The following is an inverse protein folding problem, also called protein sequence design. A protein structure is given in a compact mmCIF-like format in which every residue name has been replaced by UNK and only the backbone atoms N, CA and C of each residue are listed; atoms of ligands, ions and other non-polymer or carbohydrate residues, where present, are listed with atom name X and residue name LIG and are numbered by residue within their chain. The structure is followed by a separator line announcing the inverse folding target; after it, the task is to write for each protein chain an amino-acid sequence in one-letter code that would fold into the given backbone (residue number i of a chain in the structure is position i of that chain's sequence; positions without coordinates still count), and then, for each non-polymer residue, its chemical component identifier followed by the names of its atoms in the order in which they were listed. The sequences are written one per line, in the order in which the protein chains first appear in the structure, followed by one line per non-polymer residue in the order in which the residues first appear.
data_IF_038806607840
#
_entry.id   IF_038806607840
#
_cell.length_a   1.000
_cell.length_b   1.000
_cell.length_c   1.000
_cell.angle_alpha   90.00
_cell.angle_beta   90.00
_cell.angle_gamma   90.00
#
_symmetry.space_group_name_H-M   'P 1'
#
loop_
_entity.id
_entity.type
_entity.pdbx_description
1 polymer ?
#
# COMPACT_ATOMS: atom_id res chain seq x y z
N UNK A 1 6.85 -11.69 34.28
CA UNK A 1 8.51 -11.77 33.78
C UNK A 1 8.90 -10.99 32.82
N UNK A 2 8.69 -9.73 32.85
CA UNK A 2 9.57 -9.02 32.58
C UNK A 2 10.34 -8.48 33.10
N UNK A 3 11.83 -9.02 33.43
CA UNK A 3 12.75 -8.74 33.69
C UNK A 3 13.19 -7.64 33.18
N UNK A 4 13.34 -6.59 33.65
CA UNK A 4 13.69 -5.59 33.73
C UNK A 4 14.84 -5.49 32.48
N UNK A 5 14.86 -4.80 31.40
CA UNK A 5 15.55 -4.28 30.29
C UNK A 5 15.38 -2.65 30.59
N UNK A 6 15.84 -2.88 32.70
CA UNK A 6 16.17 -1.50 33.02
C UNK A 6 17.11 -0.55 31.73
N UNK A 7 16.91 0.59 31.51
CA UNK A 7 17.62 1.70 30.70
C UNK A 7 19.00 1.72 30.33
N UNK A 8 19.93 0.88 31.38
CA UNK A 8 21.31 0.77 31.62
C UNK A 8 21.54 0.23 30.15
N UNK A 9 21.34 -0.70 29.16
CA UNK A 9 22.29 -0.74 28.42
C UNK A 9 21.79 -0.02 27.11
N UNK A 10 20.78 1.15 27.38
CA UNK A 10 20.55 2.28 26.55
C UNK A 10 20.95 3.49 27.44
N UNK A 11 21.32 3.18 28.20
CA UNK A 11 21.97 5.00 29.38
C UNK A 11 23.15 5.03 28.79
N UNK A 12 24.05 4.17 28.25
CA UNK A 12 25.24 4.21 27.68
C UNK A 12 25.43 5.48 26.44
N UNK A 13 24.39 6.01 26.13
CA UNK A 13 24.09 6.59 24.76
C UNK A 13 23.55 7.91 24.80
N UNK A 14 24.88 8.84 25.17
CA UNK A 14 24.56 10.28 25.40
C UNK A 14 23.67 10.97 23.66
N UNK A 15 22.23 11.16 24.11
CA UNK A 15 21.36 11.59 23.29
C UNK A 15 21.01 13.10 23.56
N UNK A 16 20.85 13.65 22.63
CA UNK A 16 20.14 15.19 22.83
C UNK A 16 18.56 14.94 23.17
N UNK A 17 18.07 14.19 22.76
CA UNK A 17 16.57 13.32 23.01
C UNK A 17 16.56 12.41 22.61
N UNK A 18 15.67 11.45 23.74
CA UNK A 18 15.26 10.50 23.23
C UNK A 18 13.76 10.29 23.44
N UNK A 19 13.23 9.18 22.85
CA UNK A 19 11.92 8.95 22.45
C UNK A 19 11.65 7.47 23.46
N UNK A 20 10.34 7.27 23.92
CA UNK A 20 9.66 6.65 24.50
C UNK A 20 9.35 4.92 23.77
N UNK A 21 10.42 3.97 24.22
CA UNK A 21 10.72 2.41 23.86
C UNK A 21 9.32 2.45 23.55
N UNK A 22 9.04 1.11 22.18
CA UNK A 22 8.00 0.95 21.79
C UNK A 22 7.86 -0.59 21.36
N UNK A 23 7.10 -1.43 22.14
CA UNK A 23 7.24 -2.73 22.02
C UNK A 23 5.84 -3.03 21.33
N UNK A 24 5.80 -4.27 20.42
CA UNK A 24 5.00 -5.35 20.22
C UNK A 24 5.01 -6.65 20.18
N UNK A 25 3.92 -7.02 19.93
CA UNK A 25 3.58 -8.91 19.84
C UNK A 25 3.54 -9.25 18.76
N UNK A 26 4.93 -10.13 18.57
CA UNK A 26 4.45 -10.74 17.16
C UNK A 26 3.42 -12.08 16.79
N UNK A 27 3.25 -12.18 16.17
CA UNK A 27 2.39 -13.59 16.18
C UNK A 27 2.68 -14.52 16.18
N UNK A 28 3.99 -15.37 16.87
CA UNK A 28 4.29 -16.24 17.41
C UNK A 28 4.58 -15.70 19.12
N UNK A 29 4.15 -15.22 19.09
CA UNK A 29 4.18 -14.71 20.85
C UNK A 29 5.01 -13.72 21.81
N UNK A 30 6.53 -13.52 20.64
CA UNK A 30 8.02 -13.01 20.71
C UNK A 30 7.60 -11.62 20.84
N UNK A 31 7.89 -10.86 22.03
CA UNK A 31 8.16 -9.73 21.88
C UNK A 31 9.23 -8.50 21.34
N UNK A 32 8.66 -7.47 20.42
CA UNK A 32 10.31 -6.82 19.64
C UNK A 32 9.82 -5.80 20.16
N UNK A 33 11.08 -5.03 20.58
CA UNK A 33 11.15 -3.46 20.55
C UNK A 33 11.70 -2.74 19.40
N UNK A 34 11.82 -1.27 19.99
CA UNK A 34 11.90 -0.38 18.61
C UNK A 34 12.40 0.71 19.75
N UNK A 35 13.17 1.26 19.48
CA UNK A 35 13.92 2.27 19.87
C UNK A 35 14.47 3.69 18.63
N UNK A 36 14.40 4.26 19.35
CA UNK A 36 14.96 6.11 18.48
C UNK A 36 15.34 6.98 19.19
N UNK A 37 16.46 7.50 19.14
CA UNK A 37 16.39 8.83 19.62
C UNK A 37 17.43 9.48 18.94
N UNK A 38 17.48 10.99 19.26
CA UNK A 38 18.45 12.48 18.28
C UNK A 38 19.89 12.54 19.14
N UNK A 39 20.83 12.30 18.18
CA UNK A 39 21.98 13.38 18.68
C UNK A 39 22.43 14.91 17.82
N UNK A 40 22.57 15.74 18.04
CA UNK A 40 23.07 16.42 16.59
C UNK A 40 22.12 16.53 15.61
N UNK A 41 21.90 16.35 14.91
CA UNK A 41 21.66 16.47 13.22
C UNK A 41 21.38 15.01 12.73
N UNK A 42 21.83 14.09 13.92
CA UNK A 42 21.63 12.40 13.39
C UNK A 42 20.67 11.58 14.12
N UNK A 43 19.50 11.61 13.54
CA UNK A 43 18.76 10.31 14.18
C UNK A 43 19.31 9.29 13.88
N UNK A 44 19.19 8.01 15.25
CA UNK A 44 19.53 7.09 15.26
C UNK A 44 17.91 5.92 16.08
N UNK A 45 17.97 4.52 14.97
CA UNK A 45 17.03 3.87 15.14
C UNK A 45 17.72 2.31 15.66
N UNK A 46 16.94 1.57 16.42
CA UNK A 46 17.01 0.07 16.48
C UNK A 46 16.36 -0.80 16.94
N UNK A 47 16.18 -1.97 16.28
CA UNK A 47 14.56 -2.59 16.12
C UNK A 47 15.57 -4.19 17.03
N UNK A 48 14.74 -5.07 17.45
CA UNK A 48 14.80 -6.78 17.63
C UNK A 48 13.92 -7.27 18.90
N UNK A 49 14.15 -8.36 19.34
CA UNK A 49 13.24 -8.90 20.24
C UNK A 49 14.28 -8.88 21.46
N UNK A 50 12.99 -8.66 22.39
CA UNK A 50 13.69 -8.10 23.77
C UNK A 50 14.48 -10.09 24.27
N UNK A 51 14.37 -10.81 24.13
CA UNK A 51 14.71 -12.28 24.65
C UNK A 51 15.89 -12.03 23.30
N UNK A 52 16.38 -11.38 22.54
CA UNK A 52 17.24 -11.79 21.48
C UNK A 52 18.37 -10.57 21.20
N UNK A 53 19.04 -10.85 20.18
CA UNK A 53 19.71 -9.32 19.95
C UNK A 53 19.16 -8.47 19.29
N UNK A 54 19.53 -7.35 20.04
CA UNK A 54 18.94 -5.66 19.07
C UNK A 54 19.82 -6.09 18.04
N UNK A 55 19.62 -5.19 17.04
CA UNK A 55 20.40 -4.70 15.38
C UNK A 55 21.16 -3.78 15.71
N UNK A 56 22.37 -3.21 15.33
CA UNK A 56 23.24 -2.59 15.21
C UNK A 56 22.33 -1.28 15.01
N UNK A 57 22.33 0.18 15.35
CA UNK A 57 21.76 1.29 15.36
C UNK A 57 22.12 1.41 14.00
N UNK A 58 20.39 1.78 13.09
CA UNK A 58 20.94 2.44 12.05
C UNK A 58 20.84 4.24 12.34
N UNK A 59 21.62 4.78 11.30
CA UNK A 59 21.67 5.90 11.49
C UNK A 59 21.64 6.80 10.34
N UNK A 60 20.71 8.12 10.55
CA UNK A 60 20.65 8.83 9.27
C UNK A 60 20.92 10.03 9.74
N UNK A 61 22.10 11.04 8.95
CA UNK A 61 22.45 12.36 9.43
C UNK A 61 21.97 13.39 8.00
N UNK A 62 21.08 14.14 9.11
CA UNK A 62 20.18 15.53 8.36
C UNK A 62 21.13 16.44 7.78
N UNK A 63 20.80 17.05 6.53
CA UNK A 63 21.84 18.60 6.42
C UNK A 63 20.85 19.34 6.51
N UNK A 64 19.65 19.14 6.98
CA UNK A 64 18.56 20.59 7.03
C UNK A 64 18.12 21.03 5.70
N UNK A 65 16.95 21.99 5.26
CA UNK A 65 16.68 22.28 4.48
C UNK A 65 16.70 23.67 3.94
N UNK A 66 15.92 24.73 3.06
CA UNK A 66 15.79 26.18 3.57
C UNK A 66 14.81 26.56 4.23
N UNK A 67 14.44 25.75 5.14
CA UNK A 67 13.26 26.71 6.38
C UNK A 67 14.32 26.11 8.02
N UNK A 68 15.12 25.21 8.23
CA UNK A 68 15.63 24.50 9.25
C UNK A 68 16.89 24.01 9.07
N UNK A 69 17.63 23.89 9.94
CA UNK A 69 18.78 22.85 10.38
C UNK A 69 19.09 21.40 10.58
N UNK A 70 19.99 21.02 10.44
CA UNK A 70 19.73 19.54 10.31
C UNK A 70 19.45 19.40 11.61
N UNK A 71 20.21 19.64 12.91
CA UNK A 71 19.74 19.81 14.17
C UNK A 71 18.61 20.05 14.36
N UNK A 72 17.49 21.01 13.51
CA UNK A 72 15.78 21.12 14.03
C UNK A 72 15.26 19.90 13.07
N UNK A 73 16.03 19.18 12.01
CA UNK A 73 14.87 18.49 11.41
C UNK A 73 15.26 17.00 12.25
N UNK A 74 16.30 16.87 12.69
CA UNK A 74 16.33 15.26 13.01
C UNK A 74 15.10 14.97 13.94
N UNK A 75 14.96 15.58 14.89
CA UNK A 75 13.52 15.69 15.82
C UNK A 75 12.60 15.54 15.02
N UNK A 76 12.16 16.16 14.34
CA UNK A 76 10.96 15.89 13.53
C UNK A 76 10.79 14.92 12.43
N UNK A 77 12.01 14.20 12.68
CA UNK A 77 12.17 12.90 11.51
C UNK A 77 11.89 11.88 12.87
N UNK A 78 12.57 12.26 13.50
CA UNK A 78 12.37 11.04 14.65
C UNK A 78 10.82 11.01 15.04
N UNK A 79 9.99 12.06 15.21
CA UNK A 79 9.02 11.75 15.52
C UNK A 79 8.21 11.20 15.04
N UNK A 80 8.03 11.25 13.45
CA UNK A 80 6.98 10.77 12.17
C UNK A 80 8.18 9.01 12.37
N UNK A 81 8.89 8.78 12.81
CA UNK A 81 9.45 7.68 13.06
C UNK A 81 8.85 6.74 14.12
N UNK A 82 8.55 7.30 15.36
CA UNK A 82 7.77 6.94 16.15
C UNK A 82 6.26 6.81 15.77
N UNK A 83 5.67 7.71 15.69
CA UNK A 83 4.53 7.64 15.13
C UNK A 83 3.99 6.38 13.89
N UNK A 84 4.93 6.69 13.21
CA UNK A 84 5.26 5.10 12.43
C UNK A 84 4.37 3.52 13.20
N UNK A 85 5.47 3.92 13.94
CA UNK A 85 5.39 2.74 15.12
C UNK A 85 4.00 2.55 15.63
N UNK A 86 3.65 3.35 16.07
CA UNK A 86 2.06 3.83 16.77
C UNK A 86 1.27 2.96 15.57
N UNK A 87 1.77 3.42 14.19
CA UNK A 87 0.23 2.73 13.62
C UNK A 87 1.12 1.48 12.78
N UNK A 88 1.49 0.81 13.69
CA UNK A 88 2.05 -0.77 13.35
C UNK A 88 1.55 -1.33 14.72
N UNK A 89 1.01 -0.61 15.78
CA UNK A 89 0.62 -1.07 16.67
C UNK A 89 1.47 -1.78 17.87
N UNK A 90 2.70 -1.21 17.69
CA UNK A 90 3.58 -0.72 18.96
C UNK A 90 3.30 0.15 19.86
N UNK A 91 3.55 -0.18 21.15
CA UNK A 91 3.22 0.87 22.47
C UNK A 91 3.95 0.71 23.44
N UNK A 92 4.19 1.65 24.48
CA UNK A 92 5.40 1.63 25.35
C UNK A 92 5.05 0.24 26.51
N UNK A 93 5.92 0.15 27.37
CA UNK A 93 5.36 -0.90 28.38
C UNK A 93 4.58 -0.03 29.23
N UNK A 94 3.61 -1.58 29.80
CA UNK A 94 2.50 -0.81 30.83
C UNK A 94 3.54 -0.04 32.30
N UNK A 95 4.80 -0.37 32.35
CA UNK A 95 5.59 0.53 33.52
C UNK A 95 5.78 1.59 33.09
N UNK A 96 6.15 1.63 31.93
CA UNK A 96 6.58 3.36 31.39
C UNK A 96 5.02 4.49 31.57
N UNK A 97 5.42 4.90 32.97
CA UNK A 97 4.31 5.75 32.87
C UNK A 97 4.50 6.84 32.29
N UNK A 98 5.75 7.72 31.61
CA UNK A 98 6.03 8.84 30.68
C UNK A 98 5.19 8.60 29.33
N UNK A 99 6.44 7.39 28.90
CA UNK A 99 5.74 6.68 27.71
C UNK A 99 4.55 6.62 27.33
N UNK A 100 3.47 5.97 28.09
CA UNK A 100 2.37 5.83 28.11
C UNK A 100 1.64 7.49 28.16
N UNK A 101 1.74 8.21 29.16
CA UNK A 101 1.48 9.66 28.61
C UNK A 101 1.73 10.63 27.31
N UNK A 102 2.61 9.82 26.75
CA UNK A 102 2.91 10.51 25.20
C UNK A 102 2.27 9.80 24.25
N UNK A 103 1.62 8.05 24.89
CA UNK A 103 0.80 7.46 23.51
C UNK A 103 -0.42 7.93 23.55
N UNK A 104 -0.50 7.96 24.60
CA UNK A 104 -1.99 8.46 25.23
C UNK A 104 -2.61 10.16 24.46
N UNK A 105 -1.55 10.67 24.83
CA UNK A 105 -1.58 12.33 23.92
C UNK A 105 -1.47 11.89 22.52
N UNK A 106 -0.82 10.96 22.14
CA UNK A 106 -1.02 11.28 20.51
C UNK A 106 -2.28 10.42 20.22
N UNK A 107 -2.26 9.35 20.72
CA UNK A 107 -3.55 8.46 20.44
C UNK A 107 -5.07 9.55 20.36
N UNK A 108 -4.77 10.42 21.66
CA UNK A 108 -6.39 11.52 21.48
C UNK A 108 -6.02 12.58 20.37
N UNK A 109 -4.85 13.30 19.94
CA UNK A 109 -4.50 13.73 18.57
C UNK A 109 -5.21 13.06 17.17
N UNK A 110 -4.82 11.58 17.10
CA UNK A 110 -5.09 10.67 16.11
C UNK A 110 -6.30 10.71 16.46
N UNK A 111 -7.33 10.09 17.12
CA UNK A 111 -8.41 9.95 17.06
C UNK A 111 -9.42 11.44 16.62
N UNK A 112 -8.56 12.59 17.05
CA UNK A 112 -9.51 13.78 16.62
C UNK A 112 -8.83 14.07 15.18
N UNK A 113 -8.27 13.86 14.72
CA UNK A 113 -7.67 13.89 12.94
C UNK A 113 -7.64 12.95 12.54
N UNK A 114 -8.81 11.62 12.43
CA UNK A 114 -9.04 10.58 11.43
C UNK A 114 -8.39 9.60 11.59
N UNK A 115 -7.16 9.62 12.64
CA UNK A 115 -6.02 8.44 12.35
C UNK A 115 -4.71 9.24 11.72
N UNK A 116 -4.49 10.06 11.50
CA UNK A 116 -3.82 10.92 10.61
C UNK A 116 -2.23 11.36 11.59
N UNK A 117 -1.39 10.96 10.82
CA UNK A 117 0.04 11.51 11.47
C UNK A 117 0.44 13.19 11.57
N UNK A 118 -0.54 13.50 10.46
CA UNK A 118 -0.04 14.76 9.56
C UNK A 118 -0.96 15.77 10.92
N UNK A 119 0.36 16.99 11.76
CA UNK A 119 -0.24 17.90 12.59
C UNK A 119 0.10 17.38 13.74
N UNK A 120 -0.22 15.84 14.28
CA UNK A 120 0.09 15.13 15.41
C UNK A 120 1.41 15.20 15.96
N UNK A 121 1.92 15.62 17.06
CA UNK A 121 3.07 15.80 18.14
C UNK A 121 2.89 15.05 19.03
N UNK A 122 4.23 14.53 19.26
CA UNK A 122 4.53 13.91 20.75
C UNK A 122 4.57 14.90 21.61
N UNK A 123 5.70 16.00 22.22
CA UNK A 123 5.44 16.82 22.71
C UNK A 123 4.31 18.35 22.24
N UNK A 124 3.45 18.91 23.30
CA UNK A 124 2.77 20.15 23.20
C UNK A 124 1.95 20.30 22.91
N UNK A 125 1.17 21.21 22.38
CA UNK A 125 -0.16 21.27 21.76
C UNK A 125 0.38 21.43 20.30
N UNK A 126 -1.18 20.88 19.36
CA UNK A 126 -1.07 20.68 17.98
C UNK A 126 -2.36 21.33 17.91
N UNK A 127 -2.16 21.90 16.58
CA UNK A 127 -3.25 23.02 15.97
C UNK A 127 -3.87 21.89 14.97
N UNK A 128 -5.16 20.88 15.06
CA UNK A 128 -5.60 19.87 14.63
C UNK A 128 -6.38 21.28 13.53
N UNK A 129 -5.91 21.29 12.09
CA UNK A 129 -6.86 22.18 11.28
C UNK A 129 -7.99 21.34 9.95
N UNK A 130 -8.23 20.20 10.30
CA UNK A 130 -8.86 19.40 9.49
C UNK A 130 -10.12 18.57 11.00
N UNK A 131 -11.40 19.28 11.06
CA UNK A 131 -12.48 19.32 11.67
C UNK A 131 -13.12 17.43 10.55
N UNK A 132 -12.76 16.47 11.25
CA UNK A 132 -13.59 15.27 10.30
C UNK A 132 -15.10 15.35 10.88
N UNK A 133 -15.78 15.44 9.62
CA UNK A 133 -17.36 15.31 9.45
C UNK A 133 -17.89 13.90 10.74
N UNK A 134 -16.84 13.20 11.14
CA UNK A 134 -17.20 11.38 11.41
C UNK A 134 -16.81 11.78 13.26
N UNK A 135 -16.49 13.46 13.75
CA UNK A 135 -16.42 13.24 15.04
C UNK A 135 -14.69 12.25 15.39
N UNK A 136 -14.62 12.00 16.94
CA UNK A 136 -13.10 11.57 17.07
C UNK A 136 -13.26 9.59 16.46
N UNK A 137 -12.38 9.68 15.82
CA UNK A 137 -11.96 8.32 15.51
C UNK A 137 -11.73 7.15 16.62
N UNK A 138 -12.59 5.82 16.90
CA UNK A 138 -11.95 4.86 17.87
C UNK A 138 -10.79 4.23 17.06
N UNK A 139 -9.85 4.51 17.52
CA UNK A 139 -8.70 3.74 17.22
C UNK A 139 -8.16 2.24 18.25
N UNK A 140 -9.27 2.00 18.73
CA UNK A 140 -8.46 0.98 19.51
C UNK A 140 -9.35 -0.53 18.70
N UNK A 141 -10.14 -0.55 17.37
CA UNK A 141 -10.54 -1.05 16.57
C UNK A 141 -10.33 -1.19 15.02
N UNK A 142 -9.21 -1.61 15.08
CA UNK A 142 -8.39 -1.54 13.43
C UNK A 142 -8.92 -2.21 12.53
N UNK A 143 -9.49 -2.49 11.47
CA UNK A 143 -9.93 -3.85 10.70
C UNK A 143 -8.64 -3.44 9.26
N UNK A 144 -8.06 -4.31 9.23
CA UNK A 144 -6.86 -4.25 8.88
C UNK A 144 -7.06 -5.11 7.50
N UNK A 145 -7.19 -4.68 6.29
CA UNK A 145 -7.75 -5.22 5.02
C UNK A 145 -6.65 -6.94 4.73
N UNK A 146 -7.11 -7.80 3.85
CA UNK A 146 -6.05 -8.91 3.89
C UNK A 146 -5.41 -8.16 2.40
N UNK A 147 -4.16 -8.48 2.76
CA UNK A 147 -3.03 -8.36 1.78
C UNK A 147 -2.98 -9.82 0.44
N UNK A 148 -2.43 -9.49 -0.56
CA UNK A 148 -1.81 -10.58 -1.27
C UNK A 148 -0.46 -10.97 -1.80
N UNK A 149 -0.37 -11.99 -1.79
CA UNK A 149 1.29 -12.58 -2.21
C UNK A 149 1.09 -12.78 -3.98
N UNK A 150 2.04 -13.30 -4.83
CA UNK A 150 2.06 -13.41 -5.94
C UNK A 150 1.88 -14.65 -6.19
N UNK A 151 1.23 -14.68 -7.26
CA UNK A 151 0.84 -15.89 -7.96
C UNK A 151 1.51 -16.57 -8.62
N UNK A 152 2.17 -17.52 -8.76
CA UNK A 152 3.02 -18.40 -8.97
C UNK A 152 2.44 -19.53 -9.36
N UNK A 153 2.43 -19.92 -10.91
CA UNK A 153 1.56 -20.86 -11.72
C UNK A 153 3.26 -22.53 -11.24
N UNK A 154 3.31 -23.12 -10.53
CA UNK A 154 4.18 -24.36 -10.57
C UNK A 154 3.60 -25.39 -11.47
N UNK A 155 3.10 -25.13 -12.33
CA UNK A 155 3.14 -26.48 -12.93
C UNK A 155 3.71 -25.87 -14.30
N UNK A 156 4.28 -24.76 -14.90
CA UNK A 156 4.61 -24.61 -15.82
C UNK A 156 6.22 -23.85 -15.26
N UNK A 157 6.64 -24.66 -14.39
CA UNK A 157 8.20 -24.44 -14.31
C UNK A 157 9.38 -25.23 -15.07
N UNK A 158 9.14 -24.41 -16.22
CA UNK A 158 10.37 -24.81 -16.95
C UNK A 158 11.79 -23.75 -17.04
N UNK A 159 10.90 -22.47 -17.11
CA UNK A 159 12.10 -21.46 -17.12
C UNK A 159 12.47 -20.83 -16.27
N UNK A 160 13.72 -21.16 -15.79
CA UNK A 160 14.93 -20.35 -14.96
C UNK A 160 15.03 -19.02 -13.85
N UNK A 161 13.96 -18.98 -12.81
CA UNK A 161 13.63 -18.62 -11.51
C UNK A 161 13.59 -19.65 -10.72
N UNK A 162 14.61 -20.10 -10.09
CA UNK A 162 14.41 -20.27 -8.46
C UNK A 162 14.42 -19.24 -7.94
N UNK A 163 13.74 -19.06 -7.42
CA UNK A 163 13.44 -17.79 -6.17
C UNK A 163 12.44 -18.98 -4.52
N UNK A 164 13.16 -18.98 -4.33
CA UNK A 164 13.30 -19.81 -2.59
C UNK A 164 12.16 -19.71 -1.78
N UNK A 165 11.47 -20.90 -1.40
CA UNK A 165 10.30 -21.29 -0.43
C UNK A 165 9.26 -21.96 -1.38
N UNK A 166 8.73 -23.01 -1.58
CA UNK A 166 7.78 -23.52 -2.36
C UNK A 166 6.28 -22.80 -1.83
N UNK A 167 5.69 -22.45 -2.98
CA UNK A 167 4.42 -21.55 -2.18
C UNK A 167 3.16 -22.43 -2.18
N UNK A 168 2.39 -22.80 -1.42
CA UNK A 168 1.86 -23.72 -1.02
C UNK A 168 0.63 -23.74 -2.18
N UNK A 169 0.79 -25.05 -3.11
CA UNK A 169 -0.20 -25.33 -4.06
C UNK A 169 -1.52 -24.53 -4.36
N UNK A 170 -1.96 -24.09 -5.18
CA UNK A 170 -3.36 -23.63 -5.02
C UNK A 170 -4.85 -24.81 -5.12
N UNK A 171 -5.35 -24.75 -3.89
CA UNK A 171 -6.50 -25.91 -3.59
C UNK A 171 -7.72 -25.20 -4.84
N UNK A 172 -8.24 -26.23 -4.94
CA UNK A 172 -9.28 -25.86 -6.08
C UNK A 172 -10.41 -26.67 -5.01
N UNK A 173 -11.87 -25.66 -5.31
CA UNK A 173 -12.33 -24.50 -6.01
C UNK A 173 -11.84 -23.01 -5.48
N UNK A 174 -11.50 -22.48 -5.76
CA UNK A 174 -10.78 -20.91 -5.48
C UNK A 174 -11.94 -20.38 -6.30
N UNK A 175 -11.77 -18.47 -5.54
CA UNK A 175 -12.35 -17.42 -6.60
C UNK A 175 -11.75 -16.58 -6.93
N UNK A 176 -11.09 -16.49 -8.69
CA UNK A 176 -10.88 -15.77 -9.55
C UNK A 176 -11.68 -14.25 -9.60
N UNK A 177 -11.18 -13.42 -8.56
CA UNK A 177 -11.60 -11.75 -9.35
C UNK A 177 -10.68 -10.77 -10.13
N UNK A 178 -11.11 -9.93 -10.70
CA UNK A 178 -10.70 -8.45 -11.46
C UNK A 178 -9.89 -7.84 -10.35
N UNK A 179 -9.07 -7.60 -10.26
CA UNK A 179 -7.82 -6.79 -10.29
C UNK A 179 -8.16 -5.13 -10.59
N UNK A 180 -8.70 -4.67 -9.97
CA UNK A 180 -9.28 -3.17 -9.45
C UNK A 180 -7.79 -2.34 -9.25
N UNK A 181 -8.09 -1.50 -9.92
CA UNK A 181 -6.28 -0.06 -10.02
C UNK A 181 -6.72 0.89 -9.23
N UNK A 182 -7.03 1.40 -7.93
CA UNK A 182 -8.19 2.08 -7.17
C UNK A 182 -7.41 2.35 -5.80
N UNK A 183 -7.96 2.94 -5.19
CA UNK A 183 -8.07 3.20 -4.00
C UNK A 183 -8.53 2.44 -2.81
N UNK A 184 -7.61 1.48 -2.15
CA UNK A 184 -8.46 0.68 -1.01
C UNK A 184 -9.03 1.59 -0.03
N UNK A 185 -10.36 1.01 0.45
CA UNK A 185 -11.35 1.92 1.23
C UNK A 185 -11.67 0.40 1.73
N UNK A 186 -12.69 0.68 3.22
CA UNK A 186 -12.87 -0.28 3.93
C UNK A 186 -14.37 0.19 4.89
N UNK A 187 -15.49 0.70 3.88
CA UNK A 187 -16.26 1.36 4.54
C UNK A 187 -17.14 0.65 5.56
N UNK A 188 -17.52 0.95 6.87
CA UNK A 188 -18.13 0.11 7.89
C UNK A 188 -19.60 0.87 8.03
N UNK A 189 -20.77 0.07 7.81
CA UNK A 189 -22.07 0.38 8.52
C UNK A 189 -21.82 0.15 9.56
N UNK A 190 -22.26 1.04 10.77
CA UNK A 190 -22.40 1.12 12.31
C UNK A 190 -23.57 0.55 12.41
N UNK A 191 -23.84 0.26 14.16
CA UNK A 191 -25.15 -0.37 15.02
C UNK A 191 -26.14 1.04 14.89
N UNK A 192 -25.48 2.01 14.46
CA UNK A 192 -26.13 3.47 14.91
C UNK A 192 -26.53 4.15 13.64
N UNK A 193 -26.08 3.05 12.30
CA UNK A 193 -26.42 3.39 10.99
C UNK A 193 -25.99 4.18 10.72
N UNK A 194 -24.73 4.95 11.16
CA UNK A 194 -23.71 5.70 10.51
C UNK A 194 -22.58 4.68 9.68
N UNK A 195 -21.99 5.59 8.21
CA UNK A 195 -21.07 5.36 7.78
C UNK A 195 -19.55 5.64 7.94
N UNK A 196 -18.67 4.96 8.11
CA UNK A 196 -17.54 5.28 8.06
C UNK A 196 -16.45 4.90 7.01
N UNK A 197 -16.00 5.68 6.56
CA UNK A 197 -15.05 5.29 5.53
C UNK A 197 -13.18 5.32 5.38
N UNK A 198 -12.64 4.27 5.78
CA UNK A 198 -10.89 3.94 5.89
C UNK A 198 -10.33 3.32 5.19
N UNK A 199 -9.03 3.78 4.76
CA UNK A 199 -8.17 3.44 4.11
C UNK A 199 -7.69 2.49 4.70
N UNK A 200 -6.63 1.79 3.58
CA UNK A 200 -6.10 0.42 3.82
C UNK A 200 -5.52 0.40 5.82
N UNK A 201 -4.56 1.42 6.18
CA UNK A 201 -3.92 2.12 7.07
C UNK A 201 -5.33 2.47 8.20
N UNK A 202 -6.09 2.41 8.17
CA UNK A 202 -7.24 3.01 8.96
C UNK A 202 -7.28 4.42 9.21
N UNK A 203 -6.52 5.17 8.31
CA UNK A 203 -7.25 6.54 8.33
C UNK A 203 -8.37 6.91 7.50
N UNK A 204 -9.45 7.41 8.32
CA UNK A 204 -10.54 8.14 7.67
C UNK A 204 -10.66 8.78 6.53
N UNK A 205 -11.25 8.83 5.53
CA UNK A 205 -11.73 9.49 4.58
C UNK A 205 -12.57 10.63 5.06
N UNK A 206 -12.51 11.55 4.58
CA UNK A 206 -13.36 13.17 5.32
C UNK A 206 -14.64 13.10 4.16
N UNK A 207 -14.13 13.22 3.23
CA UNK A 207 -14.93 13.67 1.65
C UNK A 207 -15.94 11.97 1.48
N UNK A 208 -15.99 12.41 -0.08
CA UNK A 208 -16.73 11.11 -1.20
C UNK A 208 -18.07 10.43 0.46
N UNK A 209 -19.32 11.85 0.26
CA UNK A 209 -20.29 11.71 0.82
C UNK A 209 -21.07 10.47 0.28
N UNK A 210 -21.60 10.89 -1.31
CA UNK A 210 -22.18 10.27 -2.07
C UNK A 210 -21.41 8.44 -1.76
N UNK A 211 -20.89 8.32 -1.56
CA UNK A 211 -20.26 6.58 -1.42
C UNK A 211 -21.06 6.53 0.20
N UNK A 212 -20.95 7.22 0.97
CA UNK A 212 -21.01 6.93 2.56
C UNK A 212 -23.20 6.98 2.47
N UNK A 213 -23.26 7.39 1.96
CA UNK A 213 -24.81 7.86 1.48
C UNK A 213 -25.71 6.75 0.93
N UNK A 214 -24.95 6.37 0.03
CA UNK A 214 -25.35 5.20 -0.80
C UNK A 214 -25.16 3.69 -0.03
N UNK A 215 -23.67 3.69 0.51
CA UNK A 215 -23.79 2.39 1.43
C UNK A 215 -24.60 2.75 2.28
N UNK A 216 -25.15 3.48 2.99
CA UNK A 216 -25.94 3.45 4.45
C UNK A 216 -27.26 3.06 4.05
N UNK A 217 -28.05 3.73 2.91
CA UNK A 217 -29.34 3.02 2.13
C UNK A 217 -29.01 2.60 1.66
N UNK A 218 -27.95 1.39 0.83
CA UNK A 218 -28.20 0.16 0.54
C UNK A 218 -28.37 -1.08 1.23
N UNK A 219 -27.41 -0.72 2.33
CA UNK A 219 -26.83 -1.34 3.05
C UNK A 219 -28.59 -1.75 4.24
N UNK A 220 -29.09 -1.00 4.60
CA UNK A 220 -30.07 -0.32 5.25
C UNK A 220 -31.08 -1.38 4.99
N UNK A 221 -31.63 -0.62 3.68
CA UNK A 221 -32.52 -1.38 2.59
C UNK A 221 -32.27 -3.03 3.02
N UNK A 222 -31.41 -4.09 2.43
CA UNK A 222 -31.04 -5.13 2.66
C UNK A 222 -30.75 -5.76 4.40
N UNK A 223 -31.41 -4.73 5.11
CA UNK A 223 -32.04 -5.30 6.70
C UNK A 223 -29.87 -5.33 7.20
N UNK A 224 -29.03 -4.64 6.76
CA UNK A 224 -28.31 -4.91 7.52
C UNK A 224 -27.78 -3.87 8.11
N UNK A 225 -26.55 -3.31 9.16
CA UNK A 225 -26.84 -2.90 10.88
C UNK A 225 -25.46 -2.98 11.06
N UNK A 226 -24.89 -3.76 10.65
CA UNK A 226 -23.04 -3.92 11.63
C UNK A 226 -22.38 -4.57 10.40
N UNK A 227 -21.80 -3.60 9.25
CA UNK A 227 -20.80 -4.72 7.94
C UNK A 227 -19.99 -3.85 7.65
N UNK A 228 -18.96 -4.52 7.10
CA UNK A 228 -17.51 -3.78 6.79
C UNK A 228 -17.42 -4.21 5.03
N UNK A 229 -17.54 -3.86 4.21
CA UNK A 229 -17.19 -4.06 3.11
C UNK A 229 -15.91 -3.78 2.67
N UNK A 230 -14.96 -4.93 1.96
CA UNK A 230 -13.55 -4.52 1.44
C UNK A 230 -13.52 -4.51 0.08
N UNK A 231 -12.91 -3.31 -0.74
CA UNK A 231 -12.91 -2.78 -1.89
C UNK A 231 -12.08 -1.77 -2.42
N UNK A 232 -12.31 -1.19 -3.34
CA UNK A 232 -11.87 -0.71 -4.11
C UNK A 232 -12.61 0.76 -4.60
N UNK A 233 -12.16 2.19 -3.99
CA UNK A 233 -12.63 3.53 -5.12
C UNK A 233 -11.90 3.84 -6.27
N UNK A 234 -12.59 3.17 -7.55
CA UNK A 234 -12.42 2.81 -8.59
C UNK A 234 -13.36 3.68 -9.39
N UNK A 235 -12.59 4.03 -10.84
CA UNK A 235 -13.53 4.80 -11.98
C UNK A 235 -13.50 3.48 -12.70
N UNK A 236 -14.32 3.19 -13.74
CA UNK A 236 -14.01 2.10 -14.84
C UNK A 236 -13.69 2.84 -16.11
N UNK A 237 -14.90 3.50 -16.53
CA UNK A 237 -15.00 4.69 -17.95
C UNK A 237 -14.92 5.93 -16.91
N UNK A 238 -14.12 6.65 -17.59
CA UNK A 238 -14.35 8.23 -17.73
C UNK A 238 -13.44 9.23 -19.25
N UNK A 239 -14.07 10.38 -19.54
CA UNK A 239 -14.03 10.77 -20.04
C UNK A 239 -13.42 12.40 -20.03
N UNK A 240 -13.01 12.82 -21.22
CA UNK A 240 -12.46 14.31 -20.80
C UNK A 240 -13.20 15.29 -21.79
N UNK A 241 -13.93 16.11 -21.35
CA UNK A 241 -14.21 17.01 -22.34
C UNK A 241 -13.07 17.72 -23.11
N UNK A 242 -13.94 18.90 -24.03
CA UNK A 242 -13.14 19.48 -24.95
C UNK A 242 -11.71 20.43 -24.15
N UNK A 243 -11.86 20.61 -22.96
CA UNK A 243 -11.42 21.36 -21.46
C UNK A 243 -10.25 20.81 -21.47
N UNK A 244 -10.34 19.70 -21.11
CA UNK A 244 -9.63 18.24 -20.71
C UNK A 244 -10.26 18.04 -19.36
N UNK A 245 -11.81 18.87 -19.05
CA UNK A 245 -12.14 18.55 -17.77
C UNK A 245 -12.69 17.06 -17.65
N UNK A 246 -13.06 16.10 -16.58
CA UNK A 246 -13.35 14.79 -16.52
C UNK A 246 -15.29 15.14 -16.49
N UNK A 247 -15.43 14.09 -17.71
CA UNK A 247 -16.96 13.72 -17.87
C UNK A 247 -17.75 12.42 -18.03
N UNK A 248 -18.53 12.26 -18.15
CA UNK A 248 -19.54 10.88 -18.34
C UNK A 248 -19.76 10.49 -19.92
N UNK A 249 -19.46 11.80 -20.87
CA UNK A 249 -19.74 11.96 -21.87
C UNK A 249 -19.48 10.80 -22.70
N UNK A 250 -20.11 10.43 -23.46
CA UNK A 250 -18.78 9.00 -23.84
C UNK A 250 -18.77 9.16 -25.49
N UNK A 251 -18.91 10.82 -25.90
CA UNK A 251 -18.81 11.14 -27.38
C UNK A 251 -17.61 11.95 -27.04
N UNK A 252 -17.20 11.59 -25.85
CA UNK A 252 -15.87 12.30 -26.21
C UNK A 252 -14.56 11.54 -25.58
N UNK A 253 -13.14 11.90 -25.13
CA UNK A 253 -12.47 11.15 -25.73
C UNK A 253 -12.27 10.43 -24.24
N UNK A 254 -12.18 8.68 -23.90
CA UNK A 254 -11.82 8.62 -23.22
C UNK A 254 -10.79 8.28 -22.47
N UNK A 255 -10.69 8.49 -21.10
CA UNK A 255 -9.04 8.30 -20.36
C UNK A 255 -8.54 7.06 -20.07
N UNK A 256 -7.49 7.10 -20.23
CA UNK A 256 -6.02 5.73 -20.35
C UNK A 256 -6.38 5.32 -18.75
N UNK A 257 -6.06 4.77 -18.49
CA UNK A 257 -6.49 3.75 -16.92
C UNK A 257 -4.66 4.43 -15.83
N UNK A 258 -4.34 5.19 -16.37
CA UNK A 258 -2.97 6.18 -16.05
C UNK A 258 -3.84 7.23 -15.38
N UNK A 259 -4.83 8.04 -16.37
CA UNK A 259 -5.63 8.95 -16.35
C UNK A 259 -7.17 9.22 -15.51
N UNK A 260 -7.24 8.19 -15.54
CA UNK A 260 -8.37 7.34 -14.36
C UNK A 260 -7.68 7.55 -12.76
N UNK A 261 -6.39 6.75 -12.90
CA UNK A 261 -6.33 6.65 -11.47
C UNK A 261 -5.67 7.80 -10.86
N UNK A 262 -4.87 8.55 -11.47
CA UNK A 262 -4.37 9.94 -11.17
C UNK A 262 -5.75 11.03 -11.05
N UNK A 263 -6.75 10.65 -11.57
CA UNK A 263 -7.91 11.20 -11.24
C UNK A 263 -8.35 10.82 -9.68
N UNK A 264 -8.36 8.70 -9.82
CA UNK A 264 -9.23 8.53 -8.20
C UNK A 264 -7.90 9.36 -7.53
N UNK A 265 -6.63 9.04 -7.33
CA UNK A 265 -5.57 9.69 -6.57
C UNK A 265 -5.75 11.40 -5.96
N UNK A 266 -6.32 12.00 -6.75
CA UNK A 266 -6.37 13.22 -6.57
C UNK A 266 -7.87 13.32 -5.77
N UNK A 267 -9.41 12.99 -6.70
CA UNK A 267 -10.56 12.77 -5.70
C UNK A 267 -10.42 12.48 -4.24
N UNK A 268 -9.68 10.82 -3.98
CA UNK A 268 -9.54 10.11 -2.97
C UNK A 268 -8.63 10.75 -1.92
N UNK A 269 -8.20 11.75 -1.97
CA UNK A 269 -6.57 11.47 -1.34
C UNK A 269 -7.01 12.64 0.10
N UNK A 270 -6.94 11.90 1.08
CA UNK A 270 -7.60 11.19 2.74
C UNK A 270 -7.19 12.94 3.07
N UNK A 271 -6.18 13.97 2.76
CA UNK A 271 -5.75 15.06 3.28
C UNK A 271 -6.07 16.23 3.05
N UNK A 272 -7.19 16.44 1.73
CA UNK A 272 -7.75 17.36 1.00
C UNK A 272 -8.71 18.23 2.41
N UNK A 273 -8.68 19.13 2.23
CA UNK A 273 -9.26 20.17 3.17
C UNK A 273 -11.01 20.53 2.66
N UNK A 274 -11.20 20.67 1.15
CA UNK A 274 -12.42 20.61 1.02
C UNK A 274 -12.93 19.31 -0.10
N UNK A 275 -14.04 19.06 -0.67
CA UNK A 275 -14.66 18.15 -1.41
C UNK A 275 -13.92 18.59 -2.99
N UNK A 276 -13.65 17.40 -4.06
CA UNK A 276 -13.36 17.47 -5.06
C UNK A 276 -14.57 17.52 -5.94
N UNK A 277 -14.09 19.01 -6.77
CA UNK A 277 -15.27 19.20 -7.61
C UNK A 277 -16.11 18.04 -8.45
N UNK A 278 -15.42 16.84 -8.37
CA UNK A 278 -15.63 15.56 -9.76
C UNK A 278 -15.84 14.20 -8.18
N UNK A 279 -15.89 14.69 -7.42
CA UNK A 279 -15.87 13.51 -6.16
C UNK A 279 -17.09 12.28 -6.48
N UNK A 280 -17.85 12.68 -6.96
CA UNK A 280 -19.35 11.79 -7.10
C UNK A 280 -19.08 11.08 -8.42
N UNK A 281 -17.77 11.14 -9.19
CA UNK A 281 -17.87 9.96 -10.36
C UNK A 281 -16.99 8.87 -9.58
N UNK A 282 -16.44 8.77 -8.75
CA UNK A 282 -16.13 8.10 -7.80
C UNK A 282 -16.93 6.60 -7.40
N UNK A 283 -16.69 5.47 -8.10
CA UNK A 283 -17.51 4.18 -7.78
C UNK A 283 -16.76 3.49 -6.66
N UNK A 284 -17.58 2.76 -5.75
CA UNK A 284 -16.85 2.09 -4.56
C UNK A 284 -17.64 0.12 -5.19
N UNK A 285 -15.56 0.08 -5.77
CA UNK A 285 -16.47 -1.86 -5.93
C UNK A 285 -15.29 -3.01 -4.61
N UNK A 286 -16.85 -3.31 -4.77
CA UNK A 286 -16.91 -4.33 -3.25
C UNK A 286 -16.10 -5.89 -4.19
N UNK A 287 -15.35 -6.33 -2.67
CA UNK A 287 -14.61 -7.88 -3.78
C UNK A 287 -14.46 -8.89 -2.47
N UNK A 288 -14.73 -8.02 -1.12
CA UNK A 288 -15.04 -9.29 0.11
C UNK A 288 -15.64 -8.21 1.28
N UNK A 289 -15.72 -8.82 2.37
CA UNK A 289 -16.43 -8.49 3.31
C UNK A 289 -15.25 -9.10 4.68
N UNK A 290 -14.92 -8.07 5.63
CA UNK A 290 -14.25 -8.24 6.31
C UNK A 290 -15.13 -8.77 7.59
N UNK A 291 -15.13 -10.17 7.40
CA UNK A 291 -15.45 -11.36 8.39
C UNK A 291 -14.69 -12.45 8.82
N UNK A 292 -13.63 -12.09 9.97
CA UNK A 292 -12.95 -13.51 10.51
C UNK A 292 -13.40 -14.76 10.49
N UNK A 293 -14.51 -14.31 10.68
CA UNK A 293 -15.65 -16.13 11.04
C UNK A 293 -15.77 -17.06 10.25
N UNK A 294 -15.49 -16.09 9.02
CA UNK A 294 -16.66 -16.74 7.59
C UNK A 294 -15.13 -17.51 6.55
N UNK A 295 -15.41 -18.28 6.18
CA UNK A 295 -14.54 -18.47 4.93
C UNK A 295 -14.77 -17.49 3.47
N UNK A 296 -14.34 -17.81 2.48
CA UNK A 296 -14.19 -16.58 1.53
C UNK A 296 -15.21 -17.18 0.52
N UNK A 297 -15.58 -18.10 0.50
CA UNK A 297 -16.78 -18.63 -0.07
C UNK A 297 -18.00 -18.22 0.02
N UNK A 298 -18.25 -18.13 1.71
CA UNK A 298 -19.50 -17.84 2.62
C UNK A 298 -19.79 -16.15 2.27
N UNK A 299 -18.19 -16.04 2.24
CA UNK A 299 -18.55 -13.77 2.32
C UNK A 299 -18.58 -13.67 0.93
N UNK A 300 -18.49 -14.42 -0.38
CA UNK A 300 -18.45 -13.50 -1.10
C UNK A 300 -20.52 -14.21 -1.96
N UNK A 301 -21.20 -15.39 -1.31
CA UNK A 301 -22.06 -15.61 -1.49
C UNK A 301 -23.09 -14.71 -0.18
N UNK A 302 -22.59 -14.09 0.36
CA UNK A 302 -23.08 -12.86 1.38
C UNK A 302 -23.01 -11.41 0.48
N UNK A 303 -22.26 -11.46 -0.40
CA UNK A 303 -21.99 -10.41 -1.65
C UNK A 303 -22.89 -10.46 -2.72
N UNK A 304 -22.84 -11.50 -2.78
CA UNK A 304 -24.24 -11.55 -4.43
C UNK A 304 -25.20 -11.03 -3.48
N UNK A 305 -25.85 -11.94 -1.96
CA UNK A 305 -26.99 -11.65 -1.72
C UNK A 305 -27.23 -10.32 -1.74
N UNK A 306 -26.04 -9.43 -1.06
CA UNK A 306 -25.83 -8.04 -0.75
C UNK A 306 -26.36 -7.19 -2.04
N UNK A 307 -25.94 -7.98 -3.18
CA UNK A 307 -25.86 -7.00 -4.68
C UNK A 307 -27.00 -7.68 -5.22
N UNK A 308 -27.76 -8.67 -5.21
CA UNK A 308 -28.92 -8.81 -5.51
C UNK A 308 -29.70 -7.57 -5.77
N UNK A 309 -30.42 -7.79 -7.38
CA UNK A 309 -31.59 -6.36 -7.27
C UNK A 309 -30.63 -4.72 -7.14
N UNK A 310 -29.55 -4.88 -6.81
CA UNK A 310 -28.67 -3.37 -7.14
C UNK A 310 -28.70 -3.29 -8.32
N UNK A 311 -29.43 -2.11 -8.52
CA UNK A 311 -29.59 -1.32 -10.30
C UNK A 311 -29.07 0.19 -10.20
N UNK A 312 -28.31 0.64 -9.00
CA UNK A 312 -27.41 1.76 -8.93
C UNK A 312 -26.09 1.75 -9.41
N UNK A 313 -25.48 2.65 -9.37
CA UNK A 313 -24.15 3.33 -10.17
C UNK A 313 -23.19 2.95 -9.16
N UNK A 314 -23.38 3.33 -8.27
CA UNK A 314 -22.32 3.85 -7.43
C UNK A 314 -21.50 2.58 -6.43
N UNK A 315 -22.21 1.59 -6.10
CA UNK A 315 -21.80 0.28 -5.81
C UNK A 315 -21.60 -0.67 -6.66
N UNK A 316 -20.01 -1.26 -7.16
CA UNK A 316 -20.28 -2.30 -7.90
C UNK A 316 -19.39 -3.52 -6.95
N UNK A 317 -20.46 -4.76 -7.54
CA UNK A 317 -19.39 -5.93 -7.19
C UNK A 317 -18.50 -6.34 -7.86
N UNK A 318 -17.62 -6.53 -7.60
CA UNK A 318 -16.24 -7.09 -8.59
C UNK A 318 -16.25 -8.43 -9.04
N UNK A 319 -15.83 -8.40 -10.42
CA UNK A 319 -16.67 -9.54 -11.39
C UNK A 319 -15.61 -11.31 -10.46
N UNK A 320 -16.11 -12.07 -11.13
CA UNK A 320 -15.93 -12.67 -9.76
C UNK A 320 -16.34 -14.40 -10.22
N UNK A 321 -15.59 -15.41 -10.69
CA UNK A 321 -15.80 -16.63 -10.86
C UNK A 321 -15.47 -17.79 -9.94
N UNK A 322 -16.25 -18.80 -9.64
CA UNK A 322 -15.29 -19.95 -8.93
C UNK A 322 -14.68 -20.45 -10.37
N UNK A 323 -13.36 -21.04 -9.76
CA UNK A 323 -12.25 -21.66 -10.97
C UNK A 323 -11.85 -22.85 -10.49
N UNK A 324 -11.88 -23.85 -11.24
CA UNK A 324 -11.78 -24.91 -10.58
C UNK A 324 -10.09 -25.57 -11.33
N UNK A 325 -9.61 -24.90 -12.23
CA UNK A 325 -8.02 -25.26 -12.28
C UNK A 325 -7.26 -23.72 -12.85
N UNK A 326 -6.05 -24.14 -13.12
CA UNK A 326 -4.90 -23.30 -13.47
C UNK A 326 -5.74 -22.42 -14.92
N UNK A 327 -5.99 -23.55 -15.92
CA UNK A 327 -6.23 -23.28 -17.54
C UNK A 327 -7.57 -22.19 -17.03
N UNK A 328 -8.82 -22.05 -16.22
CA UNK A 328 -9.80 -21.08 -16.26
C UNK A 328 -9.22 -19.90 -15.29
N UNK A 329 -8.40 -19.75 -14.96
CA UNK A 329 -7.85 -18.52 -14.27
C UNK A 329 -6.96 -17.74 -15.36
N UNK A 330 -6.10 -18.47 -16.22
CA UNK A 330 -5.95 -18.27 -17.46
C UNK A 330 -6.72 -17.85 -18.48
N UNK A 331 -7.99 -18.41 -18.27
CA UNK A 331 -9.62 -18.01 -19.52
C UNK A 331 -9.90 -16.52 -18.76
N UNK A 332 -10.08 -16.60 -17.75
CA UNK A 332 -10.66 -15.43 -16.77
C UNK A 332 -9.55 -14.16 -17.03
N UNK A 333 -8.72 -14.49 -17.28
CA UNK A 333 -7.39 -13.26 -17.04
C UNK A 333 -7.35 -12.92 -18.18
N UNK A 334 -7.33 -13.67 -19.22
CA UNK A 334 -7.44 -12.95 -21.19
C UNK A 334 -9.19 -12.62 -21.03
N UNK A 335 -10.05 -13.18 -20.95
CA UNK A 335 -10.99 -12.30 -20.60
C UNK A 335 -11.27 -11.20 -20.36
N UNK A 336 -10.50 -10.37 -18.94
CA UNK A 336 -10.62 -9.23 -18.35
C UNK A 336 -9.79 -8.69 -18.73
N UNK A 337 -8.40 -9.31 -19.14
CA UNK A 337 -6.88 -8.49 -19.80
C UNK A 337 -6.98 -8.19 -21.05
N UNK A 338 -8.01 -9.02 -21.78
CA UNK A 338 -7.57 -8.67 -23.17
C UNK A 338 -6.48 -8.64 -23.98
N UNK A 339 -5.52 -10.03 -24.01
CA UNK A 339 -4.22 -10.10 -25.15
C UNK A 339 -4.29 -9.22 -26.26
N UNK A 340 -4.06 -8.34 -26.31
CA UNK A 340 -2.96 -7.81 -27.62
C UNK A 340 -4.67 -7.19 -28.77
N UNK A 341 -5.55 -6.86 -28.07
CA UNK A 341 -7.09 -5.84 -28.75
C UNK A 341 -7.38 -5.04 -28.75
N UNK A 342 -7.86 -4.02 -29.96
CA UNK A 342 -8.60 -2.77 -30.11
C UNK A 342 -10.28 -3.20 -29.56
N UNK A 343 -10.20 -3.72 -27.78
CA UNK A 343 -11.22 -4.12 -27.01
C UNK A 343 -12.06 -5.32 -27.25
N UNK A 344 -12.65 -6.14 -26.44
CA UNK A 344 -13.48 -6.45 -25.94
C UNK A 344 -14.02 -7.02 -25.03
N UNK A 345 -13.20 -6.12 -23.24
CA UNK A 345 -12.94 -7.33 -22.53
C UNK A 345 -13.13 -5.96 -21.54
N UNK A 346 -13.44 -6.15 -20.10
CA UNK A 346 -13.66 -4.76 -19.15
C UNK A 346 -11.95 -4.56 -18.64
N UNK A 347 -11.01 -3.95 -19.07
CA UNK A 347 -9.85 -3.52 -18.32
C UNK A 347 -9.46 -3.30 -17.08
N UNK A 348 -8.76 -4.27 -16.48
CA UNK A 348 -8.73 -4.71 -15.03
C UNK A 348 -7.20 -4.84 -14.99
N UNK A 349 -6.02 -4.93 -14.20
CA UNK A 349 -4.64 -4.61 -13.57
C UNK A 349 -4.55 -6.19 -13.62
N UNK A 350 -5.46 -7.15 -13.50
CA UNK A 350 -5.10 -8.18 -13.54
C UNK A 350 -5.94 -9.46 -12.69
N UNK A 351 -5.84 -10.11 -12.23
CA UNK A 351 -6.64 -11.29 -11.40
C UNK A 351 -5.96 -11.32 -9.72
N UNK A 352 -6.99 -11.72 -8.89
CA UNK A 352 -6.85 -11.83 -7.38
C UNK A 352 -7.58 -13.26 -7.51
N UNK A 353 -6.42 -14.42 -6.85
CA UNK A 353 -7.00 -15.45 -6.68
C UNK A 353 -7.24 -15.59 -5.13
N UNK A 354 -8.10 -16.23 -4.79
CA UNK A 354 -8.70 -16.67 -3.42
C UNK A 354 -8.96 -17.86 -3.78
N UNK A 355 -8.77 -18.56 -1.73
CA UNK A 355 -8.69 -19.91 -1.43
C UNK A 355 -9.95 -19.85 -1.05
N UNK A 356 -10.76 -20.55 -1.83
CA UNK A 356 -12.71 -20.70 -1.31
C UNK A 356 -12.36 -21.14 0.81
N UNK A 357 -12.26 -21.96 0.99
CA UNK A 357 -11.86 -22.04 2.54
C UNK A 357 -11.66 -21.23 3.22
N UNK A 358 -10.34 -19.85 3.26
CA UNK A 358 -10.34 -19.08 4.07
C UNK A 358 -10.68 -18.31 4.16
N UNK A 359 -10.26 -17.99 5.79
CA UNK A 359 -10.95 -16.99 6.61
C UNK A 359 -10.13 -15.57 6.30
N UNK A 360 -10.92 -14.76 6.91
CA UNK A 360 -10.38 -13.50 6.57
C UNK A 360 -9.44 -13.07 7.68
N UNK A 361 -8.27 -12.70 6.96
CA UNK A 361 -6.67 -12.51 7.66
C UNK A 361 -6.31 -11.27 7.68
N UNK A 362 -6.23 -10.50 8.03
CA UNK A 362 -5.43 -9.21 8.13
C UNK A 362 -4.05 -9.33 7.87
N UNK A 363 -3.17 -9.92 8.37
CA UNK A 363 -1.66 -10.49 7.32
C UNK A 363 -1.73 -12.10 6.88
N UNK A 364 -1.82 -11.98 5.76
CA UNK A 364 -1.54 -13.29 4.54
C UNK A 364 -0.03 -13.53 4.68
N UNK A 365 0.50 -12.89 4.98
CA UNK A 365 2.34 -13.02 4.92
C UNK A 365 2.89 -14.60 5.53
N UNK A 366 2.12 -15.19 6.03
CA UNK A 366 2.05 -16.71 6.59
C UNK A 366 0.79 -17.74 5.64
N UNK A 367 -0.53 -17.25 5.06
CA UNK A 367 -1.49 -18.13 4.58
C UNK A 367 -1.40 -18.35 2.89
N UNK A 368 -0.84 -17.37 2.23
CA UNK A 368 -0.78 -17.71 0.70
C UNK A 368 -2.37 -17.82 0.09
N UNK A 369 -3.54 -17.23 1.37
CA UNK A 369 -5.05 -17.35 0.72
C UNK A 369 -5.27 -16.55 -0.57
N UNK A 370 -4.61 -15.43 -0.81
CA UNK A 370 -4.90 -14.84 -1.61
C UNK A 370 -3.76 -14.18 -2.87
N UNK A 371 -3.87 -14.60 -3.41
CA UNK A 371 -2.72 -14.38 -4.60
C UNK A 371 -3.30 -13.06 -5.50
N UNK A 372 -2.11 -12.18 -6.19
CA UNK A 372 -2.21 -11.67 -7.16
C UNK A 372 -1.77 -11.99 -8.54
N UNK A 373 -1.99 -12.01 -9.76
CA UNK A 373 -2.27 -12.65 -10.98
C UNK A 373 -1.61 -11.42 -11.83
N UNK A 374 -0.86 -10.88 -11.97
CA UNK A 374 -0.51 -9.54 -12.99
C UNK A 374 0.27 -10.02 -14.19
N UNK A 375 0.07 -9.73 -15.39
CA UNK A 375 1.05 -9.73 -16.62
C UNK A 375 1.99 -8.80 -16.65
N UNK A 376 3.17 -8.90 -16.65
CA UNK A 376 4.41 -7.67 -16.72
C UNK A 376 4.67 -7.48 -18.05
N UNK A 377 4.61 -6.81 -18.31
CA UNK A 377 5.81 -6.24 -19.66
C UNK A 377 7.20 -5.97 -19.00
N UNK A 378 7.94 -6.43 -19.83
CA UNK A 378 9.90 -6.45 -20.53
C UNK A 378 9.98 -5.38 -21.65
N UNK A 379 11.08 -4.25 -21.35
CA UNK A 379 11.26 -3.42 -22.43
C UNK A 379 12.85 -3.65 -22.22
N UNK A 380 13.49 -3.26 -23.29
CA UNK A 380 14.69 -3.20 -23.06
C UNK A 380 14.99 -1.32 -23.07
N UNK A 381 15.91 -1.06 -22.20
CA UNK A 381 16.44 0.79 -21.76
C UNK A 381 17.49 0.96 -21.76
N UNK A 382 18.34 1.96 -22.86
CA UNK A 382 19.69 1.86 -22.36
C UNK A 382 19.99 3.04 -21.08
N UNK A 383 20.71 2.60 -20.41
CA UNK A 383 21.49 2.99 -19.20
C UNK A 383 22.10 4.49 -18.95
N UNK A 384 21.07 5.41 -18.53
CA UNK A 384 22.59 6.56 -18.53
C UNK A 384 23.12 7.03 -17.42
N UNK A 385 22.61 6.34 -16.25
CA UNK A 385 22.71 6.79 -14.81
C UNK A 385 22.56 5.95 -13.60
N UNK A 386 23.14 5.71 -12.57
CA UNK A 386 22.95 5.44 -11.22
C UNK A 386 22.18 6.19 -10.24
N UNK A 387 21.94 5.88 -9.38
CA UNK A 387 22.04 6.71 -8.21
C UNK A 387 21.27 5.54 -7.34
N UNK A 388 21.62 5.64 -5.71
CA UNK A 388 21.01 5.04 -4.59
C UNK A 388 19.61 5.15 -4.43
N UNK A 389 19.04 4.23 -3.81
CA UNK A 389 18.04 4.65 -2.80
C UNK A 389 18.39 4.76 -1.72
N UNK A 390 17.41 5.80 -1.13
CA UNK A 390 17.35 6.39 0.03
C UNK A 390 16.54 5.69 1.52
N UNK A 391 16.57 5.51 2.25
CA UNK A 391 16.15 5.17 3.37
C UNK A 391 15.41 3.54 3.34
N UNK A 392 15.39 3.18 4.69
CA UNK A 392 14.26 2.05 4.62
C UNK A 392 15.80 0.67 4.67
N UNK A 393 14.86 -0.55 4.29
CA UNK A 393 15.77 -1.74 3.98
C UNK A 393 16.75 -1.43 2.68
N UNK A 394 16.23 -0.53 2.07
CA UNK A 394 16.72 -0.57 0.66
C UNK A 394 17.93 0.45 0.31
N UNK A 395 18.07 1.42 1.41
CA UNK A 395 19.37 2.31 1.36
C UNK A 395 20.83 1.92 0.99
N UNK A 396 21.15 2.96 -0.32
CA UNK A 396 22.20 2.56 -0.88
C UNK A 396 22.21 1.07 -2.22
N UNK A 397 20.98 0.94 -2.22
CA UNK A 397 20.82 -0.28 -3.66
C UNK A 397 20.91 0.75 -4.50
N UNK A 398 21.29 0.25 -5.55
CA UNK A 398 21.31 0.80 -7.11
C UNK A 398 19.67 0.93 -7.31
N UNK A 399 19.65 2.18 -8.33
CA UNK A 399 18.38 2.85 -8.92
C UNK A 399 19.23 2.83 -10.23
N UNK A 400 18.93 2.47 -11.35
CA UNK A 400 19.50 3.09 -12.49
C UNK A 400 18.41 3.80 -13.11
N UNK A 401 19.02 5.07 -14.10
CA UNK A 401 18.33 5.90 -14.45
C UNK A 401 18.62 5.49 -16.36
N UNK A 402 17.28 4.93 -16.88
CA UNK A 402 17.98 4.48 -17.80
C UNK A 402 16.73 5.45 -19.28
N UNK A 403 17.01 6.00 -20.24
CA UNK A 403 16.83 6.40 -21.62
C UNK A 403 15.96 5.81 -22.50
N UNK A 404 15.21 6.07 -23.21
CA UNK A 404 15.07 5.52 -24.19
C UNK A 404 13.77 6.89 -25.16
N UNK A 405 14.09 6.72 -26.52
CA UNK A 405 13.05 7.35 -27.50
C UNK A 405 11.73 6.76 -26.99
N UNK A 406 10.49 7.65 -27.03
CA UNK A 406 9.03 7.03 -27.31
C UNK A 406 8.51 8.02 -28.05
N UNK A 407 7.64 8.09 -28.40
CA UNK A 407 7.05 9.22 -29.40
C UNK A 407 7.98 10.34 -30.03
N UNK A 408 8.89 9.73 -30.36
CA UNK A 408 9.59 10.95 -31.03
C UNK A 408 10.37 11.51 -29.87
N UNK A 409 10.47 11.13 -28.59
CA UNK A 409 11.20 12.36 -27.67
C UNK A 409 12.21 11.16 -26.78
N UNK A 410 12.96 11.23 -26.18
CA UNK A 410 14.00 11.19 -25.31
C UNK A 410 13.12 11.02 -23.99
N UNK A 411 12.99 9.79 -23.62
CA UNK A 411 12.13 9.61 -22.20
C UNK A 411 13.02 9.28 -21.09
N UNK A 412 13.47 9.35 -20.07
CA UNK A 412 13.92 8.94 -18.72
C UNK A 412 13.02 8.34 -18.04
N UNK A 413 13.77 7.55 -17.15
CA UNK A 413 12.33 6.15 -16.45
C UNK A 413 14.32 6.01 -15.25
N UNK A 414 13.51 6.00 -14.06
CA UNK A 414 13.98 5.30 -12.89
C UNK A 414 14.12 3.87 -12.19
N UNK A 415 14.41 2.85 -12.62
CA UNK A 415 14.20 1.88 -12.40
C UNK A 415 15.21 1.06 -10.93
N UNK A 416 14.59 0.53 -10.25
CA UNK A 416 15.36 -0.07 -9.15
C UNK A 416 15.57 -1.29 -9.75
N UNK A 417 16.90 -1.77 -9.34
CA UNK A 417 17.41 -2.69 -9.71
C UNK A 417 16.25 -4.24 -8.32
N UNK A 418 16.04 -5.43 -9.43
CA UNK A 418 15.17 -6.56 -8.90
C UNK A 418 16.67 -6.99 -8.14
N UNK A 419 16.09 -8.84 -7.44
CA UNK A 419 16.91 -9.32 -6.69
C UNK A 419 17.26 -8.94 -5.41
N UNK A 420 18.43 -9.08 -4.33
CA UNK A 420 18.98 -9.05 -3.38
C UNK A 420 19.32 -7.62 -2.82
N UNK A 421 19.33 -7.02 -1.88
CA UNK A 421 19.16 -5.51 -1.67
C UNK A 421 20.62 -5.57 -1.15
N UNK A 422 21.65 -6.51 -1.06
CA UNK A 422 22.78 -6.29 -0.73
C UNK A 422 23.79 -6.54 -2.06
N UNK A 423 23.53 -7.59 -2.96
CA UNK A 423 23.96 -7.77 -4.41
C UNK A 423 23.50 -6.12 -5.01
N UNK A 424 22.47 -5.81 -4.94
CA UNK A 424 22.35 -4.34 -5.26
C UNK A 424 22.58 -3.02 -4.69
N UNK A 425 23.34 -3.24 -3.96
CA UNK A 425 24.26 -1.87 -3.40
C UNK A 425 25.62 -2.63 -3.40
N UNK A 426 26.17 -3.39 -3.81
CA UNK A 426 27.51 -3.45 -4.50
C UNK A 426 27.50 -3.85 -6.23
N UNK A 427 26.37 -3.45 -6.81
CA UNK A 427 26.09 -3.44 -8.53
C UNK A 427 26.09 -1.57 -8.10
N UNK A 428 25.24 -1.12 -6.96
CA UNK A 428 25.70 0.94 -7.32
C UNK A 428 27.04 0.97 -6.77
N UNK A 429 27.88 0.39 -6.27
CA UNK A 429 29.11 0.80 -5.48
C UNK A 429 30.44 0.24 -7.13
N UNK A 430 29.89 -0.79 -7.51
CA UNK A 430 30.64 -1.01 -8.85
C UNK A 430 30.35 -0.29 -9.85
N UNK A 431 28.97 0.61 -10.18
CA UNK A 431 28.81 1.41 -10.88
C UNK A 431 29.50 3.42 -10.71
N UNK A 432 29.77 3.21 -9.26
CA UNK A 432 30.20 4.34 -8.58
C UNK A 432 31.59 4.44 -9.24
N UNK A 433 32.43 2.84 -9.28
CA UNK A 433 33.84 2.80 -9.38
C UNK A 433 34.28 3.09 -10.89
N UNK A 434 32.85 2.33 -12.00
CA UNK A 434 33.35 2.38 -13.09
C UNK A 434 32.21 3.00 -14.08
N UNK A 435 31.13 3.68 -14.02
CA UNK A 435 30.22 4.27 -14.77
C UNK A 435 29.93 3.64 -16.22
N UNK A 436 31.36 4.30 -17.10
CA UNK A 436 31.31 3.70 -18.67
C UNK A 436 30.99 2.30 -18.82
N UNK A 437 31.50 1.20 -17.93
CA UNK A 437 31.21 0.11 -17.79
C UNK A 437 29.54 -0.39 -18.10
N UNK A 438 28.80 0.62 -17.47
CA UNK A 438 27.53 0.25 -17.23
C UNK A 438 26.50 1.54 -18.46
N UNK A 439 27.08 2.51 -18.43
CA UNK A 439 26.65 3.65 -19.38
C UNK A 439 26.28 3.57 -21.27
N UNK A 440 25.15 3.47 -21.40
CA UNK A 440 24.97 2.40 -22.96
C UNK A 440 24.57 1.40 -23.30
N UNK A 441 24.43 0.67 -22.06
CA UNK A 441 24.44 -0.59 -21.88
C UNK A 441 22.49 -1.00 -21.91
N UNK A 442 22.30 -1.65 -22.57
CA UNK A 442 20.80 -2.09 -22.84
C UNK A 442 20.39 -3.05 -21.21
N UNK A 443 19.47 -2.39 -20.87
CA UNK A 443 18.92 -3.03 -19.61
C UNK A 443 17.19 -3.45 -19.93
N UNK A 444 16.90 -4.81 -19.72
CA UNK A 444 15.59 -4.98 -19.08
C UNK A 444 14.65 -4.26 -18.31
N UNK A 445 13.63 -3.69 -18.36
CA UNK A 445 13.04 -2.94 -17.66
C UNK A 445 11.72 -3.88 -17.48
N UNK A 446 10.90 -4.34 -16.04
CA UNK A 446 10.20 -4.73 -15.98
C UNK A 446 8.77 -3.99 -15.51
N UNK A 447 7.60 -3.98 -16.16
CA UNK A 447 6.60 -3.17 -15.78
C UNK A 447 5.09 -3.49 -15.43
N UNK A 448 4.33 -2.93 -15.20
CA UNK A 448 3.22 -3.40 -15.31
C UNK A 448 1.99 -2.33 -16.45
N UNK A 449 2.20 -1.21 -16.37
CA UNK A 449 1.76 -0.40 -17.35
C UNK A 449 2.51 0.60 -17.62
N UNK A 450 1.99 1.59 -18.96
CA UNK A 450 2.50 2.80 -19.49
C UNK A 450 1.90 4.29 -19.12
N UNK A 451 3.00 5.11 -18.62
CA UNK A 451 2.08 6.72 -18.94
C UNK A 451 1.53 6.92 -20.03
N UNK A 452 0.81 7.89 -20.14
CA UNK A 452 0.35 8.65 -21.39
C UNK A 452 1.37 8.80 -22.62
N UNK A 453 2.64 9.23 -21.68
CA UNK A 453 4.04 9.52 -22.54
C UNK A 453 4.61 8.30 -22.87
N UNK A 454 4.37 7.45 -22.86
CA UNK A 454 4.34 5.53 -22.98
C UNK A 454 5.91 5.25 -22.34
N UNK A 455 5.93 5.97 -20.92
CA UNK A 455 7.24 5.78 -19.83
C UNK A 455 6.17 4.50 -18.83
N UNK A 456 7.48 3.45 -18.74
CA UNK A 456 6.82 2.07 -17.36
C UNK A 456 6.31 2.73 -16.49
N UNK A 457 5.36 2.52 -16.14
CA UNK A 457 4.62 2.81 -14.38
C UNK A 457 5.68 1.44 -13.63
N UNK A 458 5.97 2.03 -12.12
CA UNK A 458 6.89 1.45 -11.34
C UNK A 458 7.57 0.53 -12.33
N UNK A 459 8.63 0.89 -12.62
CA UNK A 459 9.55 -0.09 -13.54
C UNK A 459 10.63 -1.16 -12.55
N UNK A 460 10.95 -1.89 -12.61
CA UNK A 460 12.02 -2.82 -12.26
C UNK A 460 13.09 -3.03 -13.07
N UNK A 461 14.38 -2.98 -13.15
CA UNK A 461 15.41 -3.44 -13.70
C UNK A 461 15.84 -5.04 -13.31
N UNK A 462 15.77 -5.82 -14.51
CA UNK A 462 15.76 -7.33 -14.15
C UNK A 462 17.10 -7.52 -14.74
N UNK A 463 18.03 -7.87 -15.85
CA UNK A 463 18.77 -7.49 -15.87
C UNK A 463 19.82 -7.31 -17.17
N UNK A 464 21.08 -7.07 -17.25
CA UNK A 464 21.18 -6.17 -18.66
C UNK A 464 21.04 -7.67 -19.57
N UNK A 465 20.37 -6.72 -20.99
CA UNK A 465 20.43 -7.66 -22.23
C UNK A 465 21.77 -8.54 -22.42
N UNK A 466 22.75 -8.32 -22.35
CA UNK A 466 24.03 -8.87 -22.79
C UNK A 466 24.61 -10.03 -21.89
N UNK A 467 23.40 -9.50 -20.54
CA UNK A 467 24.26 -10.37 -19.82
C UNK A 467 23.35 -11.72 -19.40
N UNK A 468 22.19 -12.15 -20.18
CA UNK A 468 20.91 -12.96 -20.45
C UNK A 468 21.49 -13.86 -21.31
#
# INVERSE_FOLDING_TARGET
MLKKLTQPELAGWKADRKYPLMFTTTTAGKIRVWACWVKGDTVFRTDGFIDGKLKEPQTHQYKGNSLRTGAEQAPLEAEKMWLKQFDHDYAPADEDKAGQQVYTHVKQQKEQNGGMNRGVKLFGKTEISTKTTAGNKDLSAQHRPMLAKKYKDYNKAEDDYILTNPGKAIKFPALAQAKVDGIRALPQLRKDGTVVLESRNGNSFVHLNHLRDEIQYWLAHKGYSNVILDGEMYVHRMYRDKNGEPTYDYTDQEMQGVERYQFISEACKITRSKPHDHEEMVEYWVFDIWDPSKTNMERYELLQEIFEDYDGDILKLVPTRVVNSHDEIEDFMTELVGESSGRSGYEFEGLMVRQAASKYAPSTTKQSCLLKYKRFEDEEWEVCGAEKCTGGTQDGACKWICNKTVKGKVRKVTAKQMGDAEASRKLYQAYKKNPSKYNGRMINIRFNDKTKDGVPRFPRATAFVEDK
#
